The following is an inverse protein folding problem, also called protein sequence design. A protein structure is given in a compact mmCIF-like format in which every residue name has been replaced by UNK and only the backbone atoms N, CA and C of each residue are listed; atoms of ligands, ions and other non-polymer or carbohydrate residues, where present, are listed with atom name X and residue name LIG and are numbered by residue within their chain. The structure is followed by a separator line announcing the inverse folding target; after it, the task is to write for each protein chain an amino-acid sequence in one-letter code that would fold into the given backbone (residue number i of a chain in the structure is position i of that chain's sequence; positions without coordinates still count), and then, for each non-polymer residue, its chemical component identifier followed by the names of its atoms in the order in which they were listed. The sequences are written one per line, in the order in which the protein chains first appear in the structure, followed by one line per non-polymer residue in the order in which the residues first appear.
data_IF_436810701654
#
_entry.id   IF_436810701654
#
_cell.length_a   1.000
_cell.length_b   1.000
_cell.length_c   1.000
_cell.angle_alpha   90.00
_cell.angle_beta   90.00
_cell.angle_gamma   90.00
#
_symmetry.space_group_name_H-M   'P 1'
#
loop_
_entity.id
_entity.type
_entity.pdbx_description
1 polymer ?
#
# COMPACT_ATOMS: atom_id res chain seq x y z
N UNK A 1 4.97 -24.20 -7.45
CA UNK A 1 3.83 -24.23 -6.59
C UNK A 1 3.33 -22.81 -6.97
N UNK A 2 2.78 -22.42 -8.65
CA UNK A 2 2.36 -21.47 -8.86
C UNK A 2 0.95 -20.79 -8.18
N UNK A 3 1.42 -20.09 -7.11
CA UNK A 3 0.02 -19.37 -6.60
C UNK A 3 -0.29 -17.78 -7.13
N UNK A 4 -1.23 -17.43 -7.76
CA UNK A 4 -1.45 -16.28 -8.34
C UNK A 4 -0.76 -15.26 -9.11
N UNK A 5 -0.74 -16.01 -10.44
CA UNK A 5 -0.35 -15.29 -11.89
C UNK A 5 -1.86 -14.80 -12.30
N UNK A 6 -2.85 -13.77 -11.92
CA UNK A 6 -3.68 -13.24 -12.55
C UNK A 6 -3.78 -11.82 -12.93
N UNK A 7 -3.38 -11.45 -14.21
CA UNK A 7 -3.29 -10.00 -14.44
C UNK A 7 -4.61 -9.04 -14.20
N UNK A 8 -5.29 -8.63 -12.91
CA UNK A 8 -6.44 -7.97 -13.15
C UNK A 8 -6.39 -6.79 -14.23
N UNK A 9 -6.96 -6.45 -15.12
CA UNK A 9 -7.02 -5.21 -16.06
C UNK A 9 -7.87 -4.63 -15.59
N UNK A 10 -7.75 -3.25 -15.27
CA UNK A 10 -8.95 -2.41 -15.24
C UNK A 10 -9.85 -2.33 -16.07
N UNK A 11 -11.23 -1.71 -15.89
CA UNK A 11 -12.19 -1.75 -16.16
C UNK A 11 -12.86 -0.41 -16.34
N UNK A 12 -12.22 0.60 -17.55
CA UNK A 12 -12.88 1.49 -17.14
C UNK A 12 -14.50 1.61 -17.86
N UNK A 13 -15.49 2.36 -17.08
CA UNK A 13 -17.04 2.49 -17.20
C UNK A 13 -17.45 2.23 -18.06
N UNK A 14 -18.95 2.32 -17.39
CA UNK A 14 -20.35 1.78 -17.62
C UNK A 14 -20.68 0.41 -18.47
N UNK A 15 -21.62 -0.24 -17.61
CA UNK A 15 -23.19 0.04 -17.81
C UNK A 15 -23.56 -1.06 -18.80
N UNK A 16 -24.86 -0.98 -18.11
CA UNK A 16 -25.94 -2.13 -19.15
C UNK A 16 -25.61 -3.31 -19.02
N UNK A 17 -26.71 -4.24 -18.36
CA UNK A 17 -27.51 -5.07 -17.85
C UNK A 17 -27.10 -6.41 -18.61
N UNK A 18 -26.62 -7.05 -17.39
CA UNK A 18 -26.35 -8.48 -17.47
C UNK A 18 -24.79 -8.73 -17.29
N UNK A 19 -24.63 -8.91 -16.03
CA UNK A 19 -23.50 -9.85 -15.19
C UNK A 19 -22.38 -10.13 -16.46
N UNK A 20 -20.94 -9.70 -16.42
CA UNK A 20 -19.57 -10.27 -16.67
C UNK A 20 -19.00 -11.60 -15.83
N UNK A 21 -18.84 -12.42 -16.39
CA UNK A 21 -17.82 -13.55 -14.95
C UNK A 21 -16.71 -13.14 -14.74
N UNK A 22 -16.65 -13.69 -13.35
CA UNK A 22 -15.23 -13.20 -12.89
C UNK A 22 -15.26 -12.30 -11.53
N UNK A 23 -16.68 -11.70 -10.88
CA UNK A 23 -16.26 -11.04 -9.86
C UNK A 23 -16.49 -12.27 -8.52
N UNK A 24 -15.38 -11.90 -7.96
CA UNK A 24 -15.28 -12.64 -5.62
C UNK A 24 -16.08 -11.84 -5.52
N UNK A 25 -17.00 -11.31 -5.95
CA UNK A 25 -18.46 -10.88 -5.08
C UNK A 25 -19.06 -11.41 -3.97
N UNK A 26 -18.15 -12.41 -3.64
CA UNK A 26 -18.46 -13.60 -2.45
C UNK A 26 -17.45 -14.11 -1.45
N UNK A 27 -16.20 -13.55 -1.41
CA UNK A 27 -15.17 -13.60 -0.36
C UNK A 27 -15.35 -12.52 0.91
N UNK A 28 -15.94 -10.90 0.56
CA UNK A 28 -15.91 -10.54 1.46
C UNK A 28 -17.22 -9.78 1.72
N UNK A 29 -18.43 -10.72 2.16
CA UNK A 29 -19.62 -9.92 3.13
C UNK A 29 -19.18 -9.51 4.23
N UNK A 30 -19.40 -8.02 4.16
CA UNK A 30 -18.92 -7.33 5.28
C UNK A 30 -19.97 -6.59 6.00
N UNK A 31 -21.04 -7.18 7.00
CA UNK A 31 -22.64 -6.77 7.16
C UNK A 31 -22.38 -5.65 7.68
N UNK A 32 -20.56 -4.73 8.30
CA UNK A 32 -21.00 -3.73 8.89
C UNK A 32 -21.72 -2.29 7.41
N UNK A 33 -21.32 -3.14 6.17
CA UNK A 33 -21.34 -1.80 5.08
C UNK A 33 -22.48 -2.51 4.21
N UNK A 34 -22.99 -3.52 4.48
CA UNK A 34 -24.28 -4.02 3.61
C UNK A 34 -25.24 -3.27 3.70
N UNK A 35 -25.78 -2.31 2.59
CA UNK A 35 -26.97 -1.56 2.37
C UNK A 35 -26.02 0.38 2.59
N UNK A 36 -24.84 0.53 2.87
CA UNK A 36 -24.39 1.21 3.12
C UNK A 36 -24.31 2.27 1.89
N UNK A 37 -24.65 3.63 1.83
CA UNK A 37 -24.59 4.67 0.97
C UNK A 37 -23.43 5.66 1.46
N UNK A 38 -22.59 5.19 -0.26
CA UNK A 38 -21.57 6.41 0.04
C UNK A 38 -22.05 7.63 0.05
N UNK A 39 -21.92 8.54 1.28
CA UNK A 39 -22.20 9.70 0.70
C UNK A 39 -20.57 10.56 0.62
N UNK A 40 -20.99 10.45 -0.63
CA UNK A 40 -19.52 11.85 -0.99
C UNK A 40 -20.38 13.06 -0.87
N UNK A 41 -19.90 13.61 -0.16
CA UNK A 41 -20.02 15.20 0.49
C UNK A 41 -18.79 16.25 -0.43
N UNK A 42 -19.48 17.14 -0.82
CA UNK A 42 -18.32 18.24 -1.19
C UNK A 42 -17.44 18.68 0.27
N UNK A 43 -15.96 18.63 -0.29
CA UNK A 43 -14.95 18.83 -0.04
C UNK A 43 -14.44 20.13 -0.16
N UNK A 44 -14.34 20.82 0.92
CA UNK A 44 -13.68 22.44 0.46
C UNK A 44 -12.36 21.82 0.14
N UNK A 45 -11.35 22.45 -0.93
CA UNK A 45 -10.03 22.09 -1.01
C UNK A 45 -9.36 22.48 -0.02
N UNK A 46 -9.80 23.86 0.75
CA UNK A 46 -9.13 24.26 1.38
C UNK A 46 -8.77 23.56 3.08
N UNK A 47 -9.88 22.73 3.07
CA UNK A 47 -10.06 21.59 4.04
C UNK A 47 -9.01 20.12 3.94
N UNK A 48 -8.92 19.81 2.33
CA UNK A 48 -8.12 18.92 1.93
C UNK A 48 -6.24 19.39 2.33
N UNK A 49 -6.01 20.66 1.96
CA UNK A 49 -5.04 21.19 2.01
C UNK A 49 -4.57 21.20 3.49
N UNK A 50 -5.38 21.94 4.13
CA UNK A 50 -4.74 22.05 5.28
C UNK A 50 -4.55 20.34 5.98
N UNK A 51 -5.43 19.48 5.80
CA UNK A 51 -5.30 17.93 5.92
C UNK A 51 -3.97 17.86 5.54
N UNK A 52 -3.64 17.86 4.09
CA UNK A 52 -2.30 17.63 3.44
C UNK A 52 -1.00 18.04 4.38
N UNK A 53 -1.39 19.19 4.84
CA UNK A 53 -0.02 20.24 5.49
C UNK A 53 -0.23 19.40 7.24
N UNK A 54 -1.22 19.04 7.37
CA UNK A 54 -1.15 18.40 8.89
C UNK A 54 -0.69 17.03 8.68
N UNK A 55 -1.02 16.00 8.11
CA UNK A 55 -0.86 14.56 7.84
C UNK A 55 -0.10 15.24 6.31
N UNK A 56 1.36 14.95 6.29
CA UNK A 56 1.90 15.00 4.84
C UNK A 56 1.86 13.43 4.67
N UNK A 57 1.63 13.27 2.93
CA UNK A 57 1.94 11.76 2.68
C UNK A 57 2.83 11.15 3.40
N UNK A 58 3.02 9.88 3.62
CA UNK A 58 4.08 9.29 3.80
C UNK A 58 5.27 9.26 3.04
N UNK A 59 6.69 9.18 3.15
CA UNK A 59 7.70 9.28 1.93
C UNK A 59 7.95 8.28 1.48
N UNK A 60 8.37 8.57 -0.12
CA UNK A 60 8.52 7.03 -0.45
C UNK A 60 8.83 5.67 0.05
N UNK A 61 9.49 6.03 1.11
CA UNK A 61 10.20 4.44 1.70
C UNK A 61 8.70 4.11 2.85
N UNK A 62 7.84 5.05 3.27
CA UNK A 62 6.68 4.81 3.93
C UNK A 62 6.92 5.11 5.51
N UNK A 63 7.76 5.97 5.61
CA UNK A 63 8.84 6.26 7.16
C UNK A 63 9.02 7.27 7.55
N UNK A 64 8.94 8.17 8.63
CA UNK A 64 9.73 9.26 8.75
C UNK A 64 11.29 9.75 7.76
N UNK A 65 11.78 10.87 7.39
CA UNK A 65 13.18 10.51 6.92
C UNK A 65 14.39 10.32 7.75
N UNK A 66 13.87 10.54 9.08
CA UNK A 66 14.90 10.09 10.09
C UNK A 66 15.26 8.45 9.96
N UNK A 67 14.01 7.99 9.93
CA UNK A 67 14.11 6.46 10.46
C UNK A 67 14.47 6.04 9.11
N UNK A 68 14.50 6.84 8.04
CA UNK A 68 15.11 6.35 6.46
C UNK A 68 16.32 6.03 6.58
N UNK A 69 16.86 7.59 7.12
CA UNK A 69 18.73 7.67 6.97
C UNK A 69 18.98 6.86 8.47
N UNK A 70 18.31 6.56 9.10
CA UNK A 70 19.06 5.74 10.60
C UNK A 70 19.49 4.30 9.15
N UNK A 71 18.08 3.78 9.12
CA UNK A 71 18.11 2.38 8.31
C UNK A 71 19.40 2.10 7.23
N UNK A 72 19.87 3.57 6.61
CA UNK A 72 20.65 3.65 5.67
C UNK A 72 21.71 3.30 5.85
N UNK A 73 22.05 4.26 7.24
CA UNK A 73 23.31 3.80 7.93
C UNK A 73 23.65 3.08 8.27
N UNK A 74 22.60 1.68 9.32
CA UNK A 74 22.79 0.58 9.36
C UNK A 74 23.34 -0.08 8.33
N UNK A 75 22.31 -0.12 6.99
CA UNK A 75 22.67 -1.31 5.89
C UNK A 75 24.12 -0.86 5.56
N UNK A 76 24.93 0.03 5.57
CA UNK A 76 25.82 0.89 5.14
C UNK A 76 27.00 0.12 6.03
N UNK A 77 26.84 0.33 7.39
CA UNK A 77 27.86 -0.32 8.16
C UNK A 77 28.17 -1.55 7.70
N UNK A 78 27.30 -2.37 7.43
CA UNK A 78 26.88 -3.49 7.05
C UNK A 78 27.44 -3.93 5.64
N UNK A 79 28.11 -2.93 4.82
CA UNK A 79 28.00 -3.13 3.48
C UNK A 79 27.11 -3.45 2.68
N UNK A 80 26.50 -2.99 2.97
CA UNK A 80 25.01 -3.58 2.01
C UNK A 80 24.28 -2.23 1.84
N UNK A 81 23.30 -2.40 0.78
CA UNK A 81 22.44 -1.47 0.23
C UNK A 81 20.95 -1.60 0.27
N UNK A 82 20.29 -1.12 -0.14
CA UNK A 82 18.66 -0.92 0.23
C UNK A 82 18.33 -2.25 -1.11
N UNK A 83 17.42 -3.12 -0.34
CA UNK A 83 17.48 -4.54 -1.32
C UNK A 83 16.43 -4.32 -2.24
N UNK A 84 16.47 -5.02 -3.12
CA UNK A 84 15.36 -4.27 -4.62
C UNK A 84 14.73 -5.76 -4.61
N UNK A 85 15.00 -7.00 -4.08
CA UNK A 85 14.63 -8.16 -4.19
C UNK A 85 13.82 -8.67 -2.80
N UNK A 86 12.95 -9.52 -2.68
CA UNK A 86 12.77 -10.30 -1.93
C UNK A 86 13.57 -11.04 -0.44
N UNK A 87 14.44 -11.64 -1.71
CA UNK A 87 15.45 -12.45 -1.03
C UNK A 87 16.83 -11.56 -0.16
N UNK A 88 17.03 -10.46 -1.33
CA UNK A 88 17.79 -9.68 -0.77
C UNK A 88 17.48 -9.02 1.13
N UNK A 89 15.72 -8.60 0.52
CA UNK A 89 15.16 -7.74 1.85
C UNK A 89 14.75 -9.37 2.98
N UNK A 90 14.95 -10.03 3.23
CA UNK A 90 15.06 -11.32 4.05
C UNK A 90 16.72 -11.21 4.39
N UNK A 91 17.87 -11.05 4.29
CA UNK A 91 18.92 -11.14 4.23
C UNK A 91 19.40 -9.67 5.49
N UNK A 92 18.61 -8.59 4.70
CA UNK A 92 19.20 -7.43 5.44
C UNK A 92 18.08 -7.53 6.60
N UNK A 93 17.18 -8.21 7.15
CA UNK A 93 16.63 -8.17 7.88
C UNK A 93 17.13 -9.06 8.73
N UNK A 94 17.42 -10.00 8.70
CA UNK A 94 18.43 -11.24 9.51
C UNK A 94 19.77 -9.95 10.11
N UNK A 95 20.30 -9.62 9.23
CA UNK A 95 21.53 -8.53 9.29
C UNK A 95 20.75 -7.89 10.78
N UNK A 96 20.11 -6.93 10.35
CA UNK A 96 19.38 -5.76 11.25
C UNK A 96 18.95 -6.67 12.65
N UNK A 97 18.38 -7.72 12.24
CA UNK A 97 18.08 -8.61 13.97
C UNK A 97 18.92 -8.60 14.57
N UNK A 98 20.27 -9.42 13.90
CA UNK A 98 21.47 -10.08 14.75
C UNK A 98 22.45 -8.55 14.92
N UNK A 99 22.15 -7.59 15.04
CA UNK A 99 22.84 -6.38 14.96
C UNK A 99 22.24 -5.53 16.34
N UNK A 100 20.78 -5.83 16.10
CA UNK A 100 19.97 -4.63 17.41
C UNK A 100 19.64 -5.79 18.42
#
# INVERSE_FOLDING_TARGET
MEWNNHYIRAQRRYDDDGSLPGKPDMMFFHPEIFGAVDYKFPVDICDVLEFQRLFPSPSQRGCCEDYAAYFDHLLLDGGRTVPQTIEKAIEALNYLVEKL
#
